data_IF_438973666453
#
_entry.id   IF_438973666453
#
_cell.length_a   1.000
_cell.length_b   1.000
_cell.length_c   1.000
_cell.angle_alpha   90.00
_cell.angle_beta   90.00
_cell.angle_gamma   90.00
#
_symmetry.space_group_name_H-M   'P 1'
#
loop_
_entity.id
_entity.type
_entity.pdbx_description
1 polymer ?
#
# COMPACT_ATOMS: atom_id res chain seq x y z
N UNK A 1 2.12 44.62 -51.44
CA UNK A 1 0.77 44.83 -49.77
C UNK A 1 0.87 42.89 -49.80
N UNK A 2 1.74 42.21 -48.76
CA UNK A 2 0.97 40.51 -48.64
C UNK A 2 0.37 39.87 -49.25
N UNK A 3 0.86 38.78 -49.72
CA UNK A 3 -0.07 37.37 -49.81
C UNK A 3 0.59 36.83 -49.03
N UNK A 4 -0.48 35.95 -48.12
CA UNK A 4 -0.16 35.52 -46.96
C UNK A 4 -0.80 34.20 -47.32
N UNK A 5 -0.10 32.95 -47.67
CA UNK A 5 -0.08 31.53 -47.54
C UNK A 5 0.07 30.70 -46.41
N UNK A 6 -0.21 29.98 -46.04
CA UNK A 6 -0.60 28.85 -45.15
C UNK A 6 -1.73 28.78 -43.89
N UNK A 7 -2.04 27.36 -43.64
CA UNK A 7 -1.74 26.27 -44.04
C UNK A 7 -2.65 25.49 -42.80
N UNK A 8 -2.97 24.17 -43.44
CA UNK A 8 -3.80 22.85 -42.76
C UNK A 8 -3.64 22.68 -41.09
N UNK A 9 -4.14 21.99 -40.78
CA UNK A 9 -3.82 21.17 -39.38
C UNK A 9 -5.55 20.97 -38.92
N UNK A 10 -5.90 19.59 -38.59
CA UNK A 10 -6.71 19.19 -37.63
C UNK A 10 -6.30 19.45 -36.24
N UNK A 11 -6.79 19.28 -35.15
CA UNK A 11 -6.57 19.22 -33.83
C UNK A 11 -7.07 17.77 -33.33
N UNK A 12 -6.25 16.73 -33.26
CA UNK A 12 -6.43 15.25 -32.70
C UNK A 12 -6.68 15.98 -31.26
N UNK A 13 -8.13 15.76 -30.96
CA UNK A 13 -8.55 15.29 -29.40
C UNK A 13 -8.09 13.86 -28.77
N UNK A 14 -6.88 13.89 -28.48
CA UNK A 14 -6.64 12.61 -27.60
C UNK A 14 -7.19 12.69 -26.21
N UNK A 15 -8.01 12.56 -26.07
CA UNK A 15 -8.66 12.03 -24.50
C UNK A 15 -7.77 10.82 -23.96
N UNK A 16 -6.51 11.04 -23.40
CA UNK A 16 -5.95 9.91 -22.68
C UNK A 16 -6.72 9.59 -21.65
N UNK A 17 -7.29 8.34 -21.79
CA UNK A 17 -7.91 7.82 -20.48
C UNK A 17 -6.85 6.79 -19.84
N UNK A 18 -7.08 7.30 -18.78
CA UNK A 18 -5.93 6.84 -17.76
C UNK A 18 -6.44 5.49 -17.81
N UNK A 19 -5.50 4.57 -18.59
CA UNK A 19 -6.24 2.90 -18.19
C UNK A 19 -5.92 2.32 -16.58
N UNK A 20 -7.23 0.97 -16.41
CA UNK A 20 -7.85 0.80 -15.35
C UNK A 20 -6.23 0.55 -14.42
N UNK A 21 -5.63 0.97 -13.14
CA UNK A 21 -4.52 0.67 -12.39
C UNK A 21 -5.01 -0.81 -12.25
N UNK A 22 -3.44 -1.70 -12.47
CA UNK A 22 -3.87 -2.83 -12.14
C UNK A 22 -4.01 -2.79 -10.76
N UNK A 23 -5.20 -3.66 -10.57
CA UNK A 23 -5.34 -4.37 -9.81
C UNK A 23 -4.62 -5.48 -9.57
N UNK A 24 -3.88 -5.68 -8.37
CA UNK A 24 -3.45 -6.73 -7.79
C UNK A 24 -4.14 -8.20 -7.22
N UNK A 25 -4.65 -8.88 -8.12
CA UNK A 25 -5.71 -9.50 -7.94
C UNK A 25 -4.63 -10.90 -7.02
N UNK A 26 -5.31 -11.05 -5.67
CA UNK A 26 -4.43 -11.81 -4.40
C UNK A 26 -5.07 -13.06 -4.93
N UNK A 27 -4.08 -13.97 -6.05
CA UNK A 27 -4.18 -15.13 -6.31
C UNK A 27 -3.52 -15.64 -5.18
N UNK A 28 -3.93 -17.01 -5.01
CA UNK A 28 -3.05 -17.55 -3.94
C UNK A 28 -2.59 -18.84 -4.99
N UNK A 29 -1.31 -18.78 -5.84
CA UNK A 29 -0.90 -19.84 -7.02
C UNK A 29 -0.22 -20.55 -5.07
N UNK A 30 0.05 -22.28 -5.44
CA UNK A 30 0.86 -22.84 -4.58
C UNK A 30 1.99 -22.41 -4.23
N UNK A 31 2.12 -22.90 -2.72
CA UNK A 31 2.83 -22.35 -1.84
C UNK A 31 4.00 -23.07 -2.70
N UNK A 32 5.30 -21.83 -2.51
CA UNK A 32 7.01 -22.31 -2.50
C UNK A 32 7.39 -24.01 -1.91
N UNK A 33 7.91 -24.74 -2.30
CA UNK A 33 8.55 -25.97 -1.66
C UNK A 33 9.36 -24.80 -0.47
N UNK A 34 9.92 -26.07 0.63
CA UNK A 34 10.64 -25.66 2.05
C UNK A 34 11.74 -24.92 1.62
N UNK A 35 12.45 -25.78 0.46
CA UNK A 35 13.67 -25.41 -0.06
C UNK A 35 13.84 -23.59 -1.16
N UNK A 36 12.91 -23.77 -1.37
CA UNK A 36 12.69 -22.27 -2.53
C UNK A 36 12.25 -20.81 -1.23
N UNK A 37 11.45 -21.28 -0.30
CA UNK A 37 11.23 -20.86 0.53
C UNK A 37 12.29 -19.86 1.39
N UNK A 38 13.60 -21.32 1.79
CA UNK A 38 14.59 -20.13 1.99
C UNK A 38 15.67 -19.83 1.73
N UNK A 39 15.67 -19.92 0.22
CA UNK A 39 16.40 -19.11 -1.16
C UNK A 39 15.51 -17.80 -0.92
N UNK A 40 14.23 -17.60 -0.66
CA UNK A 40 13.74 -16.44 -0.73
C UNK A 40 13.50 -15.49 0.73
N UNK A 41 13.84 -16.61 1.89
CA UNK A 41 14.42 -16.02 2.96
C UNK A 41 15.85 -14.97 3.04
N UNK A 42 16.57 -15.60 2.39
CA UNK A 42 18.20 -15.25 2.41
C UNK A 42 18.21 -13.79 1.35
N UNK A 43 17.00 -14.01 0.02
CA UNK A 43 17.32 -12.83 -0.64
C UNK A 43 16.47 -11.64 -0.17
N UNK A 44 15.75 -11.82 0.65
CA UNK A 44 14.72 -11.02 1.56
C UNK A 44 15.82 -10.52 2.72
N UNK A 45 16.69 -11.09 3.09
CA UNK A 45 18.17 -10.54 4.29
C UNK A 45 18.92 -9.49 4.11
N UNK A 46 18.90 -10.58 2.67
CA UNK A 46 20.31 -9.50 2.36
C UNK A 46 19.21 -7.96 1.54
N UNK A 47 18.12 -7.93 0.95
CA UNK A 47 17.70 -6.71 0.46
C UNK A 47 17.61 -5.81 1.78
N UNK A 48 16.87 -6.00 3.08
CA UNK A 48 16.42 -5.87 4.19
C UNK A 48 17.82 -4.65 4.74
N UNK A 49 18.52 -5.75 4.13
CA UNK A 49 19.68 -5.22 5.16
C UNK A 49 20.32 -4.01 4.37
N UNK A 50 20.50 -3.81 3.47
CA UNK A 50 20.91 -2.68 1.96
C UNK A 50 19.59 -1.78 2.16
N UNK A 51 18.44 -1.85 2.07
CA UNK A 51 17.24 -0.50 2.23
C UNK A 51 16.51 -0.57 2.88
N UNK A 52 16.88 -1.10 4.38
CA UNK A 52 15.59 -0.80 5.24
C UNK A 52 15.85 0.37 6.21
N UNK A 53 17.18 1.26 5.82
CA UNK A 53 17.09 3.03 5.94
C UNK A 53 16.19 3.72 5.17
N UNK A 54 16.22 3.06 3.89
CA UNK A 54 15.91 4.46 2.77
C UNK A 54 13.92 3.74 3.04
N UNK A 55 13.54 2.70 3.30
CA UNK A 55 12.12 2.21 4.01
C UNK A 55 12.00 3.07 5.15
N UNK A 56 12.78 3.58 6.01
CA UNK A 56 11.98 4.34 7.34
C UNK A 56 12.07 5.55 6.95
N UNK A 57 13.08 5.74 5.68
CA UNK A 57 13.38 7.33 5.48
C UNK A 57 11.86 7.54 4.54
N UNK A 58 11.17 6.55 3.62
CA UNK A 58 10.75 6.94 2.49
C UNK A 58 9.30 6.81 3.51
N UNK A 59 8.62 6.08 4.44
CA UNK A 59 7.83 6.45 5.01
C UNK A 59 7.85 7.39 6.12
N UNK A 60 8.21 7.83 6.57
CA UNK A 60 8.73 9.34 7.43
C UNK A 60 8.71 10.15 6.57
N UNK A 61 8.66 10.32 5.10
CA UNK A 61 8.47 11.35 4.43
C UNK A 61 7.34 11.52 4.26
N UNK A 62 6.31 10.19 4.03
CA UNK A 62 5.47 10.36 3.46
C UNK A 62 4.28 10.68 4.58
N UNK A 63 4.75 9.98 5.86
CA UNK A 63 4.02 10.14 6.93
C UNK A 63 3.46 12.16 7.40
N UNK A 64 2.30 12.53 8.18
CA UNK A 64 2.75 13.55 8.23
C UNK A 64 3.77 14.05 9.55
N UNK A 65 4.47 15.01 9.45
CA UNK A 65 5.10 15.04 10.92
C UNK A 65 4.79 14.53 12.29
N UNK A 66 3.71 14.94 12.62
CA UNK A 66 2.89 14.27 13.61
C UNK A 66 2.79 12.70 14.10
N UNK A 67 2.53 12.45 13.24
CA UNK A 67 2.30 10.95 13.12
C UNK A 67 3.42 9.73 13.05
N UNK A 68 4.78 10.48 12.78
CA UNK A 68 5.83 10.13 12.30
C UNK A 68 6.63 8.98 13.19
N UNK A 69 6.54 10.15 14.66
CA UNK A 69 7.35 9.30 16.05
C UNK A 69 6.55 8.10 16.30
N UNK A 70 5.28 7.94 15.70
CA UNK A 70 4.11 6.33 16.03
C UNK A 70 4.07 5.84 15.35
N UNK A 71 4.25 5.70 13.91
CA UNK A 71 4.01 5.12 12.84
C UNK A 71 4.78 4.50 12.13
N UNK A 72 5.84 5.26 11.82
CA UNK A 72 7.78 4.70 11.30
C UNK A 72 7.83 2.96 10.82
N UNK A 73 8.55 2.83 11.98
CA UNK A 73 8.90 1.46 12.26
C UNK A 73 8.10 0.60 11.94
N UNK A 74 6.16 0.52 12.47
CA UNK A 74 5.27 -0.53 12.30
C UNK A 74 4.88 -0.17 10.98
N UNK A 75 4.79 0.57 10.26
CA UNK A 75 4.88 0.99 8.45
C UNK A 75 5.67 0.17 8.12
N UNK A 76 6.70 0.59 8.33
CA UNK A 76 8.15 0.03 7.70
C UNK A 76 8.07 -1.58 7.53
N UNK A 77 7.75 -2.31 8.77
CA UNK A 77 7.11 -3.55 8.97
C UNK A 77 6.74 -4.00 7.42
N UNK A 78 5.19 -3.21 8.23
CA UNK A 78 4.13 -4.01 6.68
C UNK A 78 4.70 -3.78 5.38
N UNK A 79 5.48 -3.07 5.15
CA UNK A 79 6.22 -2.75 3.83
C UNK A 79 6.66 -4.65 3.69
N UNK A 80 7.78 -4.50 4.62
CA UNK A 80 8.53 -5.82 4.55
C UNK A 80 7.48 -7.09 4.64
N UNK A 81 7.03 -7.03 5.31
CA UNK A 81 5.38 -8.27 5.08
C UNK A 81 4.98 -8.24 3.67
N UNK A 82 4.59 -6.90 3.05
CA UNK A 82 4.31 -6.80 1.37
C UNK A 82 5.22 -7.63 0.68
N UNK A 83 6.41 -7.41 0.91
CA UNK A 83 7.84 -7.59 0.06
C UNK A 83 7.53 -9.19 0.25
N UNK A 84 8.13 -9.72 1.46
CA UNK A 84 7.73 -11.39 2.24
C UNK A 84 6.60 -12.06 0.80
N UNK A 85 5.16 -11.50 1.01
CA UNK A 85 4.26 -11.67 0.06
C UNK A 85 4.46 -11.88 -0.92
N UNK A 86 4.52 -10.82 -1.55
CA UNK A 86 5.20 -10.39 -3.19
C UNK A 86 6.10 -11.55 -3.54
N UNK A 87 7.24 -12.27 -3.06
CA UNK A 87 8.17 -12.78 -2.91
C UNK A 87 7.52 -14.38 -2.79
N UNK A 88 6.79 -14.99 -2.49
CA UNK A 88 6.19 -15.93 -2.01
C UNK A 88 5.23 -16.49 -3.37
N UNK A 89 4.71 -15.57 -3.80
CA UNK A 89 4.15 -15.34 -5.19
C UNK A 89 4.90 -15.62 -6.58
N UNK A 90 6.05 -16.04 -6.51
CA UNK A 90 7.11 -16.41 -7.43
C UNK A 90 7.34 -15.10 -8.02
N UNK A 91 7.20 -13.83 -7.47
CA UNK A 91 7.62 -12.50 -8.35
C UNK A 91 8.98 -11.92 -7.91
N UNK A 92 9.59 -11.74 -9.15
CA UNK A 92 11.26 -11.14 -8.95
C UNK A 92 10.99 -9.60 -9.01
N UNK A 93 12.30 -9.31 -7.78
CA UNK A 93 12.92 -7.77 -7.41
C UNK A 93 13.56 -7.70 -8.32
N UNK A 94 13.37 -7.04 -9.51
CA UNK A 94 13.96 -6.40 -10.46
C UNK A 94 15.03 -5.01 -10.02
N UNK A 95 14.36 -4.47 -10.05
CA UNK A 95 14.22 -2.96 -9.27
C UNK A 95 13.85 -2.76 -7.52
N UNK A 96 14.56 -2.96 -6.29
CA UNK A 96 14.30 -3.09 -5.08
C UNK A 96 14.07 -1.49 -4.89
N UNK A 97 14.65 -0.73 -5.10
CA UNK A 97 14.53 1.16 -4.96
C UNK A 97 13.15 1.67 -5.06
N UNK A 98 12.81 1.04 -6.44
CA UNK A 98 11.62 1.72 -6.88
C UNK A 98 9.91 0.91 -6.98
N UNK A 99 10.40 -0.48 -6.64
CA UNK A 99 9.20 -0.94 -5.66
C UNK A 99 9.16 -0.90 -3.99
N UNK A 100 9.94 -0.74 -3.44
CA UNK A 100 10.25 -0.54 -1.67
C UNK A 100 9.47 1.02 -1.96
N UNK A 101 9.57 1.65 -2.60
CA UNK A 101 8.99 3.58 -2.63
C UNK A 101 7.78 2.95 -2.71
N UNK A 102 7.25 2.18 -3.70
CA UNK A 102 5.74 1.93 -4.09
C UNK A 102 5.14 1.19 -3.25
N UNK A 103 5.70 0.29 -2.57
CA UNK A 103 4.76 -0.36 -1.38
C UNK A 103 4.78 0.54 -0.06
N UNK A 104 6.02 0.95 0.37
CA UNK A 104 5.79 2.73 1.80
C UNK A 104 4.89 3.41 1.25
N UNK A 105 5.02 4.02 -0.05
CA UNK A 105 4.08 4.84 -0.22
C UNK A 105 2.27 4.60 0.01
N UNK A 106 2.21 3.44 -0.70
CA UNK A 106 0.58 2.58 -1.00
C UNK A 106 0.27 2.23 0.91
N UNK A 107 1.16 1.76 1.32
CA UNK A 107 1.45 1.28 3.21
C UNK A 107 0.78 2.36 3.62
N UNK A 108 1.56 4.07 3.69
CA UNK A 108 1.02 4.88 4.09
C UNK A 108 -0.57 5.34 3.85
N UNK A 109 -0.67 5.22 2.50
CA UNK A 109 -2.03 6.14 2.22
C UNK A 109 -3.07 5.09 2.72
N UNK A 110 -3.08 3.31 2.36
CA UNK A 110 -3.83 2.60 3.14
C UNK A 110 -4.49 2.74 4.41
N UNK A 111 -3.15 2.89 5.16
CA UNK A 111 -3.11 3.37 6.76
C UNK A 111 -3.92 4.41 6.65
N UNK A 112 -3.94 5.58 6.51
CA UNK A 112 -4.63 6.94 6.27
C UNK A 112 -6.40 6.23 6.09
N UNK A 113 -6.17 5.78 5.02
CA UNK A 113 -7.05 5.32 4.61
C UNK A 113 -8.52 4.63 5.41
N UNK A 114 -7.57 3.84 6.22
CA UNK A 114 -8.40 2.48 7.04
C UNK A 114 -8.60 3.39 8.82
N UNK A 115 -7.80 4.76 8.62
CA UNK A 115 -7.69 5.70 9.98
C UNK A 115 -8.89 6.16 10.07
N UNK A 116 -9.26 7.04 8.60
CA UNK A 116 -10.03 7.61 8.37
C UNK A 116 -11.83 6.80 8.25
N UNK A 117 -11.52 5.54 7.57
CA UNK A 117 -13.09 4.95 7.54
C UNK A 117 -13.33 4.44 9.23
N UNK A 118 -12.44 4.32 9.83
CA UNK A 118 -12.62 3.54 11.29
C UNK A 118 -13.43 5.11 12.12
N UNK A 119 -12.57 6.58 11.69
CA UNK A 119 -13.48 7.94 12.67
C UNK A 119 -15.08 8.21 11.86
N UNK A 120 -14.90 7.92 10.71
CA UNK A 120 -16.36 7.95 9.95
C UNK A 120 -17.34 7.24 10.96
N UNK A 121 -17.15 5.60 10.82
CA UNK A 121 -17.47 4.81 11.41
C UNK A 121 -17.95 4.54 12.94
N UNK A 122 -16.87 5.68 13.23
CA UNK A 122 -16.50 5.41 15.18
C UNK A 122 -17.61 6.61 15.65
N UNK A 123 -18.33 7.62 14.40
CA UNK A 123 -19.20 8.56 14.65
C UNK A 123 -20.52 7.91 14.80
N UNK A 124 -20.86 6.89 14.93
CA UNK A 124 -22.36 6.04 14.94
C UNK A 124 -22.08 5.09 16.18
N UNK A 125 -22.39 5.74 17.57
CA UNK A 125 -22.68 4.53 18.70
C UNK A 125 -24.28 4.63 19.26
N UNK A 126 -24.82 4.44 17.88
CA UNK A 126 -26.90 3.74 18.09
C UNK A 126 -26.09 2.61 17.66
N UNK A 127 -25.01 2.02 17.85
CA UNK A 127 -25.26 0.22 17.72
C UNK A 127 -26.21 -0.51 18.47
N UNK A 128 -27.36 -0.85 18.21
CA UNK A 128 -27.98 -2.15 19.16
C UNK A 128 -27.12 -3.28 19.64
N UNK A 129 -25.61 -3.13 19.19
CA UNK A 129 -24.94 -4.40 19.84
C UNK A 129 -24.77 -4.13 21.48
N UNK A 130 -24.31 -2.77 21.36
CA UNK A 130 -23.98 -1.80 23.05
C UNK A 130 -24.87 -2.34 23.79
N UNK A 131 -26.58 -2.13 23.16
CA UNK A 131 -27.55 -2.47 24.42
C UNK A 131 -27.91 -3.95 24.12
N UNK A 132 -27.48 -4.59 23.09
CA UNK A 132 -27.51 -5.68 23.90
C UNK A 132 -26.62 -6.49 24.68
N UNK A 133 -25.62 -5.86 24.50
CA UNK A 133 -24.17 -6.50 25.93
C UNK A 133 -24.44 -6.10 27.14
N UNK A 134 -25.41 -4.74 27.35
CA UNK A 134 -25.47 -4.13 28.67
C UNK A 134 -26.58 -4.90 28.78
N UNK A 135 -27.31 -5.20 28.15
CA UNK A 135 -28.68 -6.44 28.82
C UNK A 135 -27.64 -7.22 29.05
N UNK A 136 -27.49 -8.07 28.30
CA UNK A 136 -26.62 -9.64 28.48
C UNK A 136 -26.02 -9.79 29.69
N UNK A 137 -25.06 -8.41 29.90
CA UNK A 137 -24.19 -8.08 31.48
C UNK A 137 -25.08 -8.27 32.71
N UNK A 138 -26.03 -7.57 32.65
CA UNK A 138 -27.37 -7.25 33.58
C UNK A 138 -28.28 -8.74 33.67
N UNK A 139 -28.49 -9.13 32.83
CA UNK A 139 -29.00 -10.74 32.81
C UNK A 139 -28.14 -11.41 33.91
N UNK A 140 -27.12 -11.48 33.93
CA UNK A 140 -26.13 -12.39 34.47
C UNK A 140 -25.61 -11.77 36.25
N UNK A 141 -26.03 -10.54 36.15
CA UNK A 141 -25.83 -10.24 37.70
C UNK A 141 -26.63 -10.62 38.83
#
# INVERSE_FOLDING_TARGET
MAVASSSAGPRVAGGDQPGPRPQIAWRCDPMPKGIEVQALAVDLTAIYANQHARVLGIVGRTLRPEDRAAYVDDLAQDVWLMVWQYLLRGNEIRNASGLLAVFARRRVYAHYRSARVRREQATDPTSLALDRLCADLEAIA
#
